data_IF_253957896155
#
_entry.id   IF_253957896155
#
_cell.length_a   1.000
_cell.length_b   1.000
_cell.length_c   1.000
_cell.angle_alpha   90.00
_cell.angle_beta   90.00
_cell.angle_gamma   90.00
#
_symmetry.space_group_name_H-M   'P 1'
#
loop_
_entity.id
_entity.type
_entity.pdbx_description
1 polymer ?
#
# COMPACT_ATOMS: atom_id res chain seq x y z
N UNK A 1 -13.34 -1.38 18.01
CA UNK A 1 -14.24 -0.98 16.85
C UNK A 1 -14.10 -1.73 15.84
N UNK A 2 -12.86 -1.78 14.76
CA UNK A 2 -12.13 -1.89 13.57
C UNK A 2 -12.67 -3.53 13.20
N UNK A 3 -11.74 -4.18 14.41
CA UNK A 3 -11.91 -5.92 14.43
C UNK A 3 -13.58 -6.15 14.01
N UNK A 4 -14.57 -5.68 15.32
CA UNK A 4 -15.64 -5.87 14.78
C UNK A 4 -16.52 -5.61 13.55
N UNK A 5 -16.10 -4.66 12.50
CA UNK A 5 -16.16 -4.62 11.25
C UNK A 5 -15.57 -5.26 10.66
N UNK A 6 -14.78 -6.04 10.57
CA UNK A 6 -13.98 -6.97 9.79
C UNK A 6 -14.45 -7.80 10.06
N UNK A 7 -15.74 -8.70 10.96
CA UNK A 7 -15.52 -9.77 11.10
C UNK A 7 -17.55 -9.86 10.53
N UNK A 8 -18.13 -8.24 10.41
CA UNK A 8 -19.21 -8.53 9.98
C UNK A 8 -19.25 -7.80 8.33
N UNK A 9 -18.47 -6.76 7.85
CA UNK A 9 -18.78 -6.50 6.38
C UNK A 9 -18.04 -7.01 5.45
N UNK A 10 -16.75 -7.82 5.40
CA UNK A 10 -16.27 -8.48 4.59
C UNK A 10 -17.24 -9.75 4.17
N UNK A 11 -17.60 -11.08 4.81
CA UNK A 11 -18.47 -12.06 4.59
C UNK A 11 -19.73 -11.12 3.67
N UNK A 12 -20.84 -10.05 4.75
CA UNK A 12 -22.24 -9.49 3.85
C UNK A 12 -21.87 -8.86 2.44
N UNK A 13 -20.52 -8.52 2.53
CA UNK A 13 -20.28 -7.61 1.13
C UNK A 13 -19.74 -8.66 -0.21
N UNK A 14 -19.39 -9.98 0.49
CA UNK A 14 -18.65 -11.15 -0.26
C UNK A 14 -20.04 -11.88 -0.72
N UNK A 15 -20.82 -12.10 -0.44
CA UNK A 15 -22.52 -12.67 -0.48
C UNK A 15 -23.19 -11.89 -1.87
N UNK A 16 -23.14 -10.82 -2.33
CA UNK A 16 -23.31 -10.28 -3.04
C UNK A 16 -22.55 -9.65 -4.00
N UNK A 17 -20.97 -9.38 -3.74
CA UNK A 17 -20.17 -9.38 -4.74
C UNK A 17 -19.33 -10.37 -5.46
N UNK A 18 -19.32 -10.32 -6.44
CA UNK A 18 -17.95 -10.98 -7.47
C UNK A 18 -16.34 -10.82 -7.18
N UNK A 19 -15.91 -10.76 -5.87
CA UNK A 19 -14.59 -10.92 -5.37
C UNK A 19 -14.01 -11.86 -5.00
N UNK A 20 -12.64 -12.01 -5.85
CA UNK A 20 -12.03 -13.21 -5.92
C UNK A 20 -10.36 -12.71 -5.59
N UNK A 21 -10.26 -13.49 -4.09
CA UNK A 21 -8.49 -13.52 -3.93
C UNK A 21 -7.62 -14.84 -4.16
N UNK A 22 -6.87 -14.13 -4.37
CA UNK A 22 -5.72 -15.55 -4.56
C UNK A 22 -4.59 -15.07 -3.65
N UNK A 23 -3.53 -15.74 -3.81
CA UNK A 23 -2.17 -15.45 -2.89
C UNK A 23 -2.69 -15.08 -1.35
N UNK A 24 -3.64 -15.61 -0.64
CA UNK A 24 -3.77 -15.14 0.42
C UNK A 24 -3.02 -15.90 1.50
N UNK A 25 -2.37 -16.90 1.28
CA UNK A 25 -0.83 -17.66 1.92
C UNK A 25 0.02 -16.63 2.30
N UNK A 26 0.69 -15.53 1.54
CA UNK A 26 0.93 -14.61 1.22
C UNK A 26 1.02 -13.22 2.07
N UNK A 27 -0.05 -13.45 2.73
CA UNK A 27 -0.41 -12.15 3.92
C UNK A 27 0.40 -12.52 4.80
N UNK A 28 1.08 -11.85 5.89
CA UNK A 28 1.84 -11.71 7.32
C UNK A 28 0.44 -11.64 8.43
N UNK A 29 0.31 -12.88 8.69
CA UNK A 29 -0.98 -12.86 10.01
C UNK A 29 -0.93 -12.45 10.95
N UNK A 30 0.19 -11.63 11.64
CA UNK A 30 0.80 -10.81 12.84
C UNK A 30 1.69 -10.05 12.60
N UNK A 31 1.87 -9.14 13.60
CA UNK A 31 3.24 -7.96 13.58
C UNK A 31 2.69 -6.74 12.59
N UNK A 32 3.23 -5.96 12.30
CA UNK A 32 3.65 -4.61 11.17
C UNK A 32 4.09 -5.26 9.93
N UNK A 33 3.24 -4.45 9.08
CA UNK A 33 2.84 -4.90 7.22
C UNK A 33 3.04 -3.66 6.47
N UNK A 34 3.64 -3.65 5.58
CA UNK A 34 3.38 -2.60 4.05
C UNK A 34 2.72 -2.95 3.54
N UNK A 35 1.25 -3.34 3.39
CA UNK A 35 0.43 -3.45 1.54
C UNK A 35 0.45 -2.89 0.97
N UNK A 36 1.06 -2.77 -0.30
CA UNK A 36 0.96 -2.29 -1.50
C UNK A 36 0.28 -2.37 -2.76
N UNK A 37 -0.29 -1.56 -3.42
CA UNK A 37 -1.56 -1.93 -3.88
C UNK A 37 -1.35 -0.97 -5.09
N UNK A 38 -2.50 -0.70 -6.36
CA UNK A 38 -2.30 0.19 -7.51
C UNK A 38 -3.88 0.54 -6.88
N UNK A 39 -4.24 1.67 -7.35
CA UNK A 39 -5.11 2.60 -7.13
C UNK A 39 -5.71 3.17 -8.09
N UNK A 40 -6.83 2.36 -8.83
CA UNK A 40 -8.03 2.46 -9.91
C UNK A 40 -9.53 2.88 -9.44
N UNK A 41 -10.03 2.42 -8.14
CA UNK A 41 -11.06 2.47 -7.36
C UNK A 41 -11.28 3.57 -5.75
N UNK A 42 -12.71 3.82 -5.51
CA UNK A 42 -13.28 4.06 -4.25
C UNK A 42 -12.81 2.70 -3.73
N UNK A 43 -13.28 1.36 -3.97
CA UNK A 43 -13.54 0.41 -3.16
C UNK A 43 -11.79 -0.29 -2.81
N UNK A 44 -10.88 0.27 -3.51
CA UNK A 44 -9.74 -0.40 -3.42
C UNK A 44 -9.34 -0.56 -2.09
N UNK A 45 -9.30 0.56 -1.18
CA UNK A 45 -8.68 0.41 0.12
C UNK A 45 -9.44 -0.91 1.08
N UNK A 46 -11.36 -0.60 0.42
CA UNK A 46 -11.97 -2.16 1.06
C UNK A 46 -11.16 -3.59 0.70
N UNK A 47 -11.38 -3.74 -0.61
CA UNK A 47 -10.89 -5.07 -0.48
C UNK A 47 -9.50 -5.49 -0.38
N UNK A 48 -8.53 -4.66 -0.05
CA UNK A 48 -7.53 -5.19 0.44
C UNK A 48 -7.20 -5.17 2.15
N UNK A 49 -8.00 -4.28 2.80
CA UNK A 49 -8.91 -4.80 3.93
C UNK A 49 -9.34 -6.25 4.26
N UNK A 50 -10.46 -6.73 2.93
CA UNK A 50 -11.01 -7.70 2.86
C UNK A 50 -10.40 -8.91 2.42
N UNK A 51 -9.39 -8.65 2.00
CA UNK A 51 -8.14 -9.85 1.30
C UNK A 51 -7.31 -10.02 2.93
N UNK A 52 -6.75 -9.28 3.62
CA UNK A 52 -5.96 -9.38 4.76
C UNK A 52 -6.59 -9.59 5.94
N UNK A 53 -7.98 -9.06 6.38
CA UNK A 53 -8.93 -10.20 7.41
C UNK A 53 -8.05 -9.54 8.28
N UNK A 54 -7.44 -8.08 8.40
CA UNK A 54 -6.66 -7.49 9.53
C UNK A 54 -7.04 -6.09 9.45
N UNK A 55 -6.85 -5.67 10.49
CA UNK A 55 -6.83 -3.86 10.88
C UNK A 55 -5.36 -3.22 9.55
N UNK A 56 -6.06 -2.41 8.74
CA UNK A 56 -5.05 -1.73 7.57
C UNK A 56 -4.99 -0.10 8.17
N UNK A 57 -4.02 0.40 7.91
CA UNK A 57 -4.50 2.03 8.16
C UNK A 57 -3.74 2.26 6.76
N UNK A 58 -4.39 3.24 6.09
CA UNK A 58 -3.91 3.96 5.41
C UNK A 58 -4.04 5.48 5.32
N UNK A 59 -3.07 5.85 4.10
CA UNK A 59 -3.28 7.78 4.56
C UNK A 59 -4.00 7.99 3.33
N UNK A 60 -5.40 8.39 3.89
CA UNK A 60 -6.37 9.04 3.71
C UNK A 60 -6.37 11.06 3.40
N UNK A 61 -7.11 11.31 2.32
CA UNK A 61 -7.13 12.35 2.40
C UNK A 61 -8.12 13.55 3.37
N UNK A 62 -7.74 14.36 3.51
CA UNK A 62 -8.35 15.48 4.30
C UNK A 62 -9.66 15.32 3.98
N UNK A 63 -10.40 15.87 2.77
CA UNK A 63 -11.60 16.08 2.14
C UNK A 63 -12.30 14.58 3.21
N UNK A 64 -11.90 13.28 3.42
CA UNK A 64 -12.73 12.37 3.61
C UNK A 64 -13.04 12.30 5.63
N UNK A 65 -12.14 13.11 6.24
CA UNK A 65 -12.65 13.79 7.69
C UNK A 65 -13.58 15.22 7.79
N UNK A 66 -13.91 16.18 6.62
CA UNK A 66 -14.19 17.00 6.71
C UNK A 66 -15.93 16.99 7.16
N UNK A 67 -16.23 15.92 5.92
CA UNK A 67 -17.76 15.33 6.19
C UNK A 67 -18.00 14.50 6.95
N UNK A 68 -18.82 14.99 8.28
CA UNK A 68 -19.71 14.00 9.23
C UNK A 68 -19.86 12.24 9.01
N UNK A 69 -20.21 11.93 8.15
CA UNK A 69 -20.14 10.25 7.95
C UNK A 69 -19.08 9.57 7.45
N UNK A 70 -18.41 9.65 7.00
CA UNK A 70 -16.66 9.67 6.30
C UNK A 70 -15.87 9.54 7.53
N UNK A 71 -15.81 10.74 8.05
CA UNK A 71 -14.81 10.76 9.27
C UNK A 71 -15.09 10.21 10.57
N UNK A 72 -16.52 9.57 10.36
CA UNK A 72 -16.47 8.75 12.07
C UNK A 72 -15.96 7.16 11.31
N UNK A 73 -16.32 7.29 10.01
CA UNK A 73 -15.17 5.99 9.60
C UNK A 73 -13.96 5.81 9.62
N UNK A 74 -13.25 6.72 9.10
CA UNK A 74 -11.83 7.40 8.90
C UNK A 74 -11.26 7.37 10.39
N UNK A 75 -12.07 7.95 11.30
CA UNK A 75 -11.46 7.67 12.72
C UNK A 75 -11.98 6.36 13.46
N UNK A 76 -12.57 5.97 13.66
CA UNK A 76 -12.92 4.44 14.24
C UNK A 76 -12.18 3.46 13.52
N UNK A 77 -11.41 3.61 12.52
CA UNK A 77 -10.80 2.60 11.86
C UNK A 77 -9.35 3.30 11.53
N UNK A 78 -9.02 4.10 12.16
CA UNK A 78 -7.60 4.53 12.78
C UNK A 78 -7.13 5.05 11.24
N UNK A 79 -7.62 5.55 10.41
CA UNK A 79 -6.65 6.19 9.40
C UNK A 79 -6.40 7.43 9.38
N UNK A 80 -4.98 7.08 8.42
CA UNK A 80 -4.25 8.54 8.76
C UNK A 80 -5.00 10.04 7.91
N UNK A 81 -4.91 10.71 8.64
CA UNK A 81 -5.07 12.23 7.71
C UNK A 81 -4.22 12.63 7.06
N UNK A 82 -3.89 12.65 5.66
CA UNK A 82 -2.88 13.54 4.92
C UNK A 82 -3.22 15.14 4.35
N UNK A 83 -2.82 15.98 5.38
CA UNK A 83 -2.97 17.56 4.33
C UNK A 83 -2.07 17.85 3.45
N UNK A 84 -2.80 18.03 2.34
CA UNK A 84 -1.97 18.27 1.10
C UNK A 84 -0.68 19.14 1.25
N UNK A 85 -0.88 20.23 2.10
CA UNK A 85 -0.59 21.78 1.94
C UNK A 85 1.07 21.33 2.27
N UNK A 86 0.56 20.48 3.99
CA UNK A 86 2.14 20.33 4.48
C UNK A 86 3.15 19.47 4.40
N UNK A 87 2.83 18.95 3.04
CA UNK A 87 3.46 17.89 2.17
C UNK A 87 3.49 16.62 2.72
N UNK A 88 4.41 15.69 1.77
CA UNK A 88 4.39 14.52 2.14
C UNK A 88 4.94 13.42 3.49
N UNK A 89 5.91 14.81 4.34
CA UNK A 89 6.60 14.74 5.49
C UNK A 89 5.90 14.32 6.88
N UNK A 90 4.93 14.89 6.91
CA UNK A 90 3.92 14.70 8.26
C UNK A 90 3.56 13.27 7.85
N UNK A 91 2.53 13.11 7.18
CA UNK A 91 2.23 11.66 6.84
C UNK A 91 2.99 10.66 6.72
N UNK A 92 3.93 10.71 6.08
CA UNK A 92 5.28 9.76 6.72
C UNK A 92 6.21 9.48 7.98
N UNK A 93 5.88 10.41 8.91
CA UNK A 93 5.97 10.60 10.52
C UNK A 93 4.60 9.77 10.79
N UNK A 94 3.68 9.83 10.87
CA UNK A 94 1.98 9.42 11.32
C UNK A 94 2.80 7.92 10.89
N UNK A 95 2.90 7.75 9.43
CA UNK A 95 2.80 6.00 8.85
C UNK A 95 3.62 5.14 9.97
N UNK A 96 4.95 6.31 10.24
CA UNK A 96 5.93 5.68 11.42
C UNK A 96 6.03 5.27 12.51
N UNK A 97 4.61 6.07 12.62
CA UNK A 97 3.88 5.78 14.75
C UNK A 97 3.67 4.57 14.36
N UNK A 98 2.69 4.34 13.16
CA UNK A 98 1.95 3.24 13.37
C UNK A 98 2.50 1.91 13.32
N UNK A 99 3.67 1.73 12.48
CA UNK A 99 4.55 0.68 12.14
C UNK A 99 4.99 0.59 13.69
N UNK A 100 5.54 1.44 14.23
CA UNK A 100 6.67 1.28 15.30
C UNK A 100 5.47 0.44 16.31
N UNK A 101 3.98 0.95 15.99
CA UNK A 101 2.91 0.36 17.32
C UNK A 101 2.72 -1.01 16.99
N UNK A 102 3.69 -1.50 15.93
CA UNK A 102 3.27 -2.90 15.16
C UNK A 102 1.89 -3.06 14.71
N UNK A 103 1.56 -2.20 13.92
CA UNK A 103 0.18 -1.86 13.30
C UNK A 103 0.12 -1.81 11.96
N UNK A 104 -0.25 -2.95 10.96
CA UNK A 104 -0.15 -2.32 9.66
C UNK A 104 -0.73 -1.44 8.96
N UNK A 105 0.17 -0.85 7.87
CA UNK A 105 -0.27 0.00 7.06
C UNK A 105 -0.68 -0.51 5.56
N UNK A 106 -1.87 0.05 5.01
CA UNK A 106 -1.18 -0.47 3.16
C UNK A 106 -1.20 1.49 2.64
N UNK A 107 -0.78 1.17 1.12
CA UNK A 107 -0.51 2.21 1.12
C UNK A 107 -0.49 1.96 -0.48
N UNK A 108 -0.76 3.46 -1.25
CA UNK A 108 -1.15 3.50 -2.48
C UNK A 108 0.35 4.19 -3.18
N UNK A 109 1.40 3.48 -3.90
CA UNK A 109 2.49 4.17 -4.01
C UNK A 109 2.24 5.10 -5.29
N UNK A 110 1.07 5.08 -5.86
CA UNK A 110 0.79 6.10 -6.82
C UNK A 110 0.27 7.17 -6.52
N UNK A 111 -0.25 7.26 -4.95
CA UNK A 111 -0.69 8.61 -4.49
C UNK A 111 -1.83 9.16 -4.54
N UNK A 112 -2.64 8.97 -5.65
CA UNK A 112 -3.62 9.22 -5.76
C UNK A 112 -4.51 7.99 -6.51
N UNK A 113 -5.66 7.72 -7.44
CA UNK A 113 -6.24 7.08 -8.08
C UNK A 113 -6.22 7.73 -9.22
N UNK A 114 -5.20 7.03 -10.20
CA UNK A 114 -5.67 6.84 -11.69
C UNK A 114 -7.10 7.61 -12.22
N UNK A 115 -6.79 8.52 -12.86
CA UNK A 115 -7.81 9.36 -13.92
C UNK A 115 -7.70 8.98 -15.31
N UNK A 116 -6.96 8.06 -15.95
CA UNK A 116 -6.74 7.38 -16.95
C UNK A 116 -8.11 6.76 -17.53
N UNK A 117 -8.42 7.48 -18.84
CA UNK A 117 -9.92 6.65 -19.36
C UNK A 117 -9.20 5.47 -19.91
N UNK A 118 -8.44 5.07 -20.54
CA UNK A 118 -7.06 3.99 -20.83
C UNK A 118 -6.91 3.53 -20.41
N UNK A 119 -5.59 2.24 -19.83
CA UNK A 119 -4.91 1.22 -19.62
C UNK A 119 -3.76 1.55 -20.58
N UNK A 120 -2.56 1.72 -19.70
CA UNK A 120 -2.42 1.09 -18.32
C UNK A 120 -2.78 2.39 -17.68
N UNK A 121 -3.62 1.64 -16.32
CA UNK A 121 -4.19 2.63 -14.90
C UNK A 121 -2.93 2.60 -14.31
N UNK A 122 -2.16 1.94 -14.03
CA UNK A 122 -0.68 1.79 -13.28
C UNK A 122 0.01 2.83 -13.11
N UNK A 123 0.12 3.93 -12.38
CA UNK A 123 1.33 5.19 -12.40
C UNK A 123 2.65 4.69 -12.06
N UNK A 124 3.92 5.56 -12.30
CA UNK A 124 5.07 5.42 -11.55
C UNK A 124 4.70 5.62 -10.12
N UNK A 125 4.68 4.84 -9.09
CA UNK A 125 5.02 5.44 -7.65
C UNK A 125 5.96 6.19 -7.46
N UNK A 126 5.56 6.43 -6.00
CA UNK A 126 6.40 7.32 -5.41
C UNK A 126 7.29 7.16 -4.24
N UNK A 127 8.39 7.33 -4.00
CA UNK A 127 9.22 6.82 -3.18
C UNK A 127 9.22 6.67 -1.69
N UNK A 128 7.76 7.17 -0.75
CA UNK A 128 6.91 6.94 0.42
C UNK A 128 7.17 6.07 0.47
N UNK A 129 6.92 4.71 0.26
CA UNK A 129 6.20 3.52 0.69
C UNK A 129 7.98 2.39 0.67
N UNK A 130 8.80 3.28 -0.36
CA UNK A 130 9.91 2.84 0.03
C UNK A 130 11.07 3.10 1.18
N UNK A 131 11.11 4.57 1.78
CA UNK A 131 11.46 5.27 2.57
C UNK A 131 10.98 4.56 3.57
N UNK A 132 10.11 4.58 4.00
CA UNK A 132 9.23 3.48 4.94
C UNK A 132 9.50 2.34 5.44
N UNK A 133 9.94 1.29 4.15
CA UNK A 133 10.14 0.07 4.15
C UNK A 133 11.72 0.40 4.76
N UNK A 134 12.51 1.38 4.17
CA UNK A 134 13.89 0.93 4.93
C UNK A 134 14.26 1.87 6.05
N UNK A 135 13.20 2.65 6.88
CA UNK A 135 13.47 2.95 8.05
C UNK A 135 12.61 1.53 8.86
N UNK A 136 12.23 0.81 8.51
CA UNK A 136 11.63 -0.64 9.08
C UNK A 136 12.38 -2.02 8.54
N UNK A 137 13.48 -2.51 8.46
CA UNK A 137 14.39 -3.13 7.22
C UNK A 137 13.76 -4.47 7.34
N UNK A 138 13.56 -4.71 8.39
CA UNK A 138 12.70 -6.86 8.59
C UNK A 138 11.08 -6.21 8.35
N UNK A 139 10.42 -5.25 8.56
CA UNK A 139 9.31 -4.94 8.16
C UNK A 139 8.59 -5.87 6.69
N UNK A 140 7.83 -6.78 6.92
CA UNK A 140 7.60 -7.21 5.22
C UNK A 140 6.39 -6.29 4.34
N UNK A 141 7.00 -6.34 3.12
CA UNK A 141 5.97 -5.45 2.06
C UNK A 141 5.36 -6.21 1.09
N UNK A 142 4.39 -6.34 0.80
CA UNK A 142 3.19 -7.36 0.32
C UNK A 142 3.02 -6.35 -0.58
N UNK A 143 3.08 -7.07 -1.82
CA UNK A 143 2.25 -6.34 -3.31
C UNK A 143 0.90 -6.91 -3.56
N UNK A 144 -0.24 -6.15 -4.01
CA UNK A 144 -0.99 -6.67 -3.60
C UNK A 144 -2.30 -5.95 -5.16
N UNK A 145 -1.81 -6.28 -6.23
CA UNK A 145 -2.56 -6.39 -7.71
C UNK A 145 -3.89 -6.11 -7.26
N UNK A 146 -5.06 -5.26 -7.57
CA UNK A 146 -5.98 -5.59 -7.47
C UNK A 146 -6.73 -5.07 -9.18
N UNK A 147 -7.48 -5.86 -9.52
CA UNK A 147 -8.08 -5.88 -10.91
C UNK A 147 -9.28 -6.02 -11.36
N UNK A 148 -9.63 -5.18 -12.32
CA UNK A 148 -11.43 -5.07 -12.33
C UNK A 148 -12.22 -4.17 -11.69
N UNK A 149 -11.41 -3.53 -10.75
CA UNK A 149 -12.06 -2.46 -9.12
C UNK A 149 -13.00 -1.22 -10.15
N UNK A 150 -12.30 -0.86 -11.22
CA UNK A 150 -12.76 -0.14 -11.83
C UNK A 150 -14.11 -0.13 -12.75
N UNK A 151 -14.60 -1.42 -13.00
CA UNK A 151 -15.59 -1.83 -13.16
C UNK A 151 -16.42 -1.88 -12.49
N UNK A 152 -16.48 -2.18 -11.23
CA UNK A 152 -17.31 -2.25 -10.41
C UNK A 152 -17.53 -0.86 -9.65
N UNK A 153 -16.68 -0.13 -9.88
CA UNK A 153 -17.04 1.72 -9.19
C UNK A 153 -15.68 1.90 -9.80
N UNK A 154 -16.09 2.76 -11.25
CA UNK A 154 -15.22 3.72 -11.43
C UNK A 154 -14.94 5.29 -10.50
N UNK A 155 -13.76 6.26 -10.60
CA UNK A 155 -13.41 7.26 -10.47
C UNK A 155 -14.46 8.26 -10.25
N UNK A 156 -15.30 8.80 -9.74
CA UNK A 156 -16.55 9.91 -10.42
C UNK A 156 -18.38 9.01 -9.89
N UNK A 157 -17.77 7.47 -9.78
CA UNK A 157 -19.24 7.08 -10.01
C UNK A 157 -20.06 6.90 -8.69
N UNK A 158 -21.03 6.76 -8.87
CA UNK A 158 -21.99 7.15 -7.38
C UNK A 158 -22.35 6.03 -6.47
N UNK A 159 -22.30 4.87 -7.75
CA UNK A 159 -22.86 3.40 -7.84
C UNK A 159 -21.73 2.46 -7.85
N UNK A 160 -22.10 1.42 -7.28
CA UNK A 160 -21.28 0.34 -7.81
C UNK A 160 -21.87 -0.58 -8.24
N UNK A 161 -21.35 -1.44 -9.09
CA UNK A 161 -21.70 -2.89 -10.02
C UNK A 161 -21.23 -4.00 -9.23
N UNK A 162 -21.87 -4.99 -8.20
CA UNK A 162 -21.99 -5.78 -7.85
C UNK A 162 -21.59 -6.96 -8.91
N UNK A 163 -21.61 -6.96 -9.78
CA UNK A 163 -21.86 -8.56 -10.67
C UNK A 163 -20.46 -8.61 -11.80
N UNK A 164 -19.78 -6.90 -11.32
CA UNK A 164 -18.55 -7.06 -12.32
C UNK A 164 -17.06 -7.87 -11.45
N UNK A 165 -16.64 -8.40 -11.77
CA UNK A 165 -15.39 -9.03 -11.32
C UNK A 165 -14.52 -8.11 -10.84
N UNK A 166 -13.68 -8.49 -9.39
CA UNK A 166 -12.63 -8.04 -9.00
C UNK A 166 -12.25 -9.01 -8.02
N UNK A 167 -10.57 -8.93 -8.83
CA UNK A 167 -9.64 -10.13 -8.33
C UNK A 167 -8.44 -9.31 -7.79
N UNK A 168 -8.16 -9.54 -6.21
CA UNK A 168 -7.27 -9.69 -5.96
C UNK A 168 -5.55 -10.15 -5.38
N UNK A 169 -4.79 -10.16 -6.25
CA UNK A 169 -3.49 -11.13 -6.43
C UNK A 169 -2.70 -10.42 -5.79
N UNK A 170 -1.92 -11.07 -4.37
CA UNK A 170 -1.57 -11.13 -3.60
C UNK A 170 0.13 -11.75 -3.83
N UNK A 171 1.03 -11.30 -3.70
CA UNK A 171 2.35 -11.57 -4.28
C UNK A 171 3.23 -12.03 -2.81
N UNK A 172 4.18 -12.41 -2.88
CA UNK A 172 5.12 -12.81 -1.77
C UNK A 172 5.42 -11.46 -1.22
N UNK A 173 5.53 -11.15 -0.04
CA UNK A 173 6.21 -9.80 0.37
C UNK A 173 7.99 -10.46 0.79
N UNK A 174 8.59 -9.37 0.55
CA UNK A 174 9.85 -9.15 0.94
C UNK A 174 10.05 -7.75 1.90
N UNK A 175 11.39 -7.64 2.75
CA UNK A 175 11.60 -6.98 3.01
C UNK A 175 12.25 -6.18 2.86
N UNK A 176 12.66 -4.44 3.12
CA UNK A 176 13.53 -3.64 2.36
C UNK A 176 15.61 -4.18 3.03
N UNK A 177 15.34 -5.32 4.15
CA UNK A 177 16.83 -5.63 4.32
C UNK A 177 17.06 -6.90 3.45
N UNK A 178 16.10 -7.72 2.94
CA UNK A 178 16.34 -8.61 2.45
C UNK A 178 16.40 -8.39 0.88
N UNK A 179 15.78 -7.20 0.45
CA UNK A 179 15.80 -6.54 -0.96
C UNK A 179 17.55 -5.95 -1.33
N UNK A 180 17.92 -5.79 -0.43
CA UNK A 180 18.73 -4.40 -0.40
C UNK A 180 20.03 -5.91 -0.81
N UNK A 181 20.45 -6.55 0.18
CA UNK A 181 21.39 -7.71 -0.01
C UNK A 181 20.92 -8.62 -1.36
N UNK A 182 20.04 -8.70 -1.83
CA UNK A 182 19.41 -10.02 -2.92
C UNK A 182 19.89 -8.95 -4.55
N UNK A 183 20.58 -10.63 -5.15
CA UNK A 183 21.43 -10.14 -6.43
C UNK A 183 20.13 -9.36 -7.34
N UNK A 184 18.96 -9.82 -7.39
CA UNK A 184 17.89 -9.02 -8.49
C UNK A 184 17.42 -8.31 -7.91
N UNK A 185 17.87 -7.34 -6.68
CA UNK A 185 17.33 -5.82 -5.92
C UNK A 185 18.50 -4.98 -5.88
N UNK A 186 18.63 -4.77 -4.39
CA UNK A 186 20.35 -3.69 -4.02
C UNK A 186 21.24 -4.14 -4.65
N UNK A 187 21.99 -5.70 -4.65
CA UNK A 187 22.61 -5.88 -4.93
C UNK A 187 23.97 -5.71 -3.48
N UNK A 188 23.63 -4.95 -2.69
CA UNK A 188 24.38 -4.16 -1.74
C UNK A 188 25.40 -5.72 -0.87
N UNK A 189 26.94 -6.01 -0.94
CA UNK A 189 26.73 -6.76 0.10
C UNK A 189 27.30 -5.89 1.58
N UNK A 190 27.71 -6.53 2.96
CA UNK A 190 27.56 -5.82 4.24
C UNK A 190 29.42 -4.65 3.98
N UNK A 191 29.82 -5.32 2.79
CA UNK A 191 31.10 -3.88 2.73
C UNK A 191 30.78 -2.99 1.82
N UNK A 192 29.65 -2.58 0.86
CA UNK A 192 28.85 -1.46 0.33
C UNK A 192 28.20 -1.15 1.70
N UNK A 193 27.63 -1.60 2.09
CA UNK A 193 26.47 -1.18 3.33
C UNK A 193 27.71 -0.65 4.43
N UNK A 194 28.73 -0.98 4.77
CA UNK A 194 29.23 -0.30 5.73
C UNK A 194 30.14 0.88 4.93
N UNK A 195 30.54 0.48 3.89
CA UNK A 195 30.72 2.20 2.87
C UNK A 195 29.62 3.34 3.02
N UNK A 196 29.09 2.87 2.53
CA UNK A 196 27.56 3.83 2.61
C UNK A 196 27.40 4.57 3.99
N UNK A 197 27.80 3.68 5.21
CA UNK A 197 27.43 4.26 6.76
C UNK A 197 28.30 5.18 6.49
N UNK A 198 29.75 5.15 5.95
CA UNK A 198 30.96 5.86 6.19
C UNK A 198 31.00 7.61 5.78
N UNK A 199 29.98 7.69 4.70
CA UNK A 199 29.99 8.35 3.65
C UNK A 199 29.38 9.81 4.41
N UNK A 200 29.84 11.26 4.22
CA UNK A 200 28.86 12.00 4.43
C UNK A 200 27.42 12.14 4.55
N UNK A 201 26.68 12.82 5.15
CA UNK A 201 25.08 13.09 4.86
C UNK A 201 24.87 13.09 3.97
N UNK A 202 25.97 13.97 2.65
CA UNK A 202 25.21 13.86 1.50
C UNK A 202 25.39 12.95 0.55
N UNK A 203 26.52 12.43 0.73
CA UNK A 203 26.75 10.94 -0.06
C UNK A 203 25.37 9.83 0.16
N UNK A 204 25.63 9.71 1.58
CA UNK A 204 24.39 8.88 1.95
C UNK A 204 23.17 8.81 1.46
N UNK A 205 22.50 10.23 1.16
CA UNK A 205 21.15 10.81 1.03
C UNK A 205 20.98 10.38 -0.30
N UNK A 206 22.47 10.86 -1.14
CA UNK A 206 21.93 10.54 -2.64
C UNK A 206 21.89 8.98 -2.89
N UNK A 207 23.16 7.90 -2.50
CA UNK A 207 22.26 6.44 -2.51
C UNK A 207 21.30 5.91 -2.09
N UNK A 208 20.67 6.66 -0.90
CA UNK A 208 19.65 6.12 -0.44
C UNK A 208 18.23 6.65 -1.37
N UNK A 209 18.60 7.30 -2.28
CA UNK A 209 17.50 7.91 -2.96
C UNK A 209 17.49 7.24 -4.34
N UNK A 210 18.53 6.82 -4.95
CA UNK A 210 18.51 5.66 -5.98
C UNK A 210 18.26 4.58 -5.49
N UNK A 211 18.32 4.37 -4.25
CA UNK A 211 17.79 2.59 -3.54
C UNK A 211 16.18 2.53 -3.49
N UNK A 212 15.81 4.27 -2.72
CA UNK A 212 14.39 4.23 -3.13
C UNK A 212 13.61 4.29 -4.28
N UNK A 213 14.19 4.54 -5.28
CA UNK A 213 13.86 4.41 -6.48
C UNK A 213 13.90 3.28 -7.02
N UNK A 214 14.77 2.08 -7.50
CA UNK A 214 14.69 1.35 -7.44
C UNK A 214 14.06 -0.17 -6.75
N UNK A 215 13.85 -0.42 -4.98
CA UNK A 215 12.80 -0.31 -4.56
C UNK A 215 11.54 -0.79 -4.87
N UNK A 216 10.89 1.07 -5.10
CA UNK A 216 9.39 1.52 -5.69
C UNK A 216 9.45 1.02 -6.84
N UNK A 217 10.35 0.95 -8.07
CA UNK A 217 10.12 0.62 -9.55
C UNK A 217 9.86 -0.97 -9.80
N UNK A 218 11.06 -1.57 -8.65
CA UNK A 218 10.35 -3.07 -8.24
C UNK A 218 8.97 -3.40 -7.83
N UNK A 219 8.74 -2.64 -6.83
CA UNK A 219 7.23 -3.25 -6.45
C UNK A 219 6.71 -2.64 -7.65
N UNK A 220 6.33 -2.00 -8.27
CA UNK A 220 5.36 -1.20 -9.28
C UNK A 220 5.65 -2.12 -10.06
N UNK A 221 6.33 -3.21 -10.53
CA UNK A 221 6.90 -4.23 -11.14
C UNK A 221 6.08 -5.02 -10.61
N UNK A 222 6.31 -5.76 -9.42
CA UNK A 222 5.48 -6.80 -9.13
C UNK A 222 3.86 -6.49 -8.68
N UNK A 223 3.47 -5.45 -8.93
CA UNK A 223 2.00 -5.33 -9.12
C UNK A 223 1.65 -5.38 -10.68
N UNK A 224 2.56 -5.31 -11.73
CA UNK A 224 1.92 -5.09 -12.92
C UNK A 224 2.24 -6.99 -13.28
N UNK A 225 3.23 -7.38 -12.45
CA UNK A 225 3.10 -9.04 -13.09
C UNK A 225 2.08 -9.81 -12.31
N UNK A 226 1.66 -9.17 -11.17
CA UNK A 226 0.24 -9.86 -10.62
C UNK A 226 -1.01 -8.93 -11.43
N UNK A 227 -0.67 -8.42 -12.27
CA UNK A 227 -1.75 -8.45 -13.42
C UNK A 227 -2.26 -6.50 -13.14
N UNK A 228 -1.79 -5.90 -12.54
CA UNK A 228 -2.30 -4.46 -11.90
C UNK A 228 -2.09 -4.06 -13.38
N UNK A 229 -3.51 -3.17 -13.75
CA UNK A 229 -3.86 -3.19 -15.38
C UNK A 229 -3.13 -1.41 -15.58
#
# INVERSE_FOLDING_TARGET
>A
MYRILLFILPPIFRSFTNIRFVGLENIPTDGAAIFIGNHTSHIDPFVKIMAGMRPMHFLAKEEHFEKQNTRILMESTGQIETLRKQGGTEALSRAVDVLSADIPMAIFPEGTRSRRKQAPFLARGKTGAARLAAKFPNIPVTPMAIIGARNFMSPGDKIFNPLKKVTVNVGRPISFGDWISHSEGGSLDDEDIRNISELDDHGQRSIMKSLYREFTDQIIESLRRLGAP
#
